data_IF_662745791005
#
_entry.id   IF_662745791005
#
_cell.length_a   1.000
_cell.length_b   1.000
_cell.length_c   1.000
_cell.angle_alpha   90.00
_cell.angle_beta   90.00
_cell.angle_gamma   90.00
#
_symmetry.space_group_name_H-M   'P 1'
#
loop_
_entity.id
_entity.type
_entity.pdbx_description
1 polymer ?
#
# COMPACT_ATOMS: atom_id res chain seq x y z
N UNK A 1 -19.67 -5.01 7.00
CA UNK A 1 -17.82 -5.39 6.75
C UNK A 1 -17.18 -4.02 6.61
N UNK A 2 -16.44 -3.86 7.51
CA UNK A 2 -15.37 -2.75 7.60
C UNK A 2 -14.04 -2.75 6.62
N UNK A 3 -14.59 -1.54 5.28
CA UNK A 3 -13.61 -1.39 4.16
C UNK A 3 -12.76 -0.46 4.41
N UNK A 4 -11.17 -0.44 4.19
CA UNK A 4 -10.54 0.56 3.59
C UNK A 4 -10.02 0.79 2.27
N UNK A 5 -10.31 1.68 1.30
CA UNK A 5 -10.19 2.19 0.16
C UNK A 5 -8.70 2.92 0.41
N UNK A 6 -7.97 2.69 -0.66
CA UNK A 6 -6.76 3.31 -0.79
C UNK A 6 -7.05 3.84 -2.14
N UNK A 7 -6.23 5.37 -1.99
CA UNK A 7 -6.84 6.08 -2.86
C UNK A 7 -5.40 6.67 -3.46
N UNK A 8 -4.63 5.98 -4.12
CA UNK A 8 -3.45 5.92 -4.36
C UNK A 8 -2.92 7.57 -5.32
N UNK A 9 -3.43 7.98 -5.15
CA UNK A 9 -3.29 9.36 -6.59
C UNK A 9 -2.21 9.94 -6.25
N UNK A 10 -1.40 9.91 -5.11
CA UNK A 10 0.05 10.31 -5.38
C UNK A 10 1.27 9.75 -4.97
N UNK A 11 0.41 7.87 -5.13
CA UNK A 11 1.19 6.76 -5.21
C UNK A 11 1.23 6.56 -3.19
N UNK A 12 2.39 5.69 -2.97
CA UNK A 12 1.99 4.93 -1.58
C UNK A 12 3.15 4.46 -1.23
N UNK A 13 3.65 4.94 -0.01
CA UNK A 13 5.16 5.14 1.04
C UNK A 13 4.54 3.98 2.05
N UNK A 14 5.45 3.33 2.73
CA UNK A 14 5.34 2.48 4.64
C UNK A 14 4.80 3.66 5.03
N UNK A 15 5.70 5.34 5.42
CA UNK A 15 5.36 6.25 6.42
C UNK A 15 4.01 6.99 5.32
N UNK A 16 3.53 6.74 4.71
CA UNK A 16 2.49 7.34 3.79
C UNK A 16 1.33 6.84 4.48
N UNK A 17 1.42 5.19 4.44
CA UNK A 17 0.45 4.49 4.94
C UNK A 17 0.05 4.83 6.39
N UNK A 18 1.39 4.74 7.16
CA UNK A 18 1.32 5.32 9.01
C UNK A 18 0.56 6.12 8.57
N UNK A 19 0.93 6.97 8.01
CA UNK A 19 0.51 8.93 8.43
C UNK A 19 -1.13 8.48 8.11
N UNK A 20 -1.39 8.00 7.10
CA UNK A 20 -2.88 7.87 6.87
C UNK A 20 -3.56 7.28 7.52
N UNK A 21 -3.17 5.85 8.26
CA UNK A 21 -3.77 5.56 9.67
C UNK A 21 -4.59 6.17 10.43
N UNK A 22 -3.12 7.27 11.21
CA UNK A 22 -3.35 7.60 11.83
C UNK A 22 -4.16 9.24 11.92
N UNK A 23 -4.40 9.67 10.71
CA UNK A 23 -4.60 10.69 10.36
C UNK A 23 -6.67 10.14 10.22
N UNK A 24 -6.60 8.87 9.83
CA UNK A 24 -7.83 8.80 9.96
C UNK A 24 -9.03 7.83 11.83
N UNK A 25 -7.96 8.25 12.07
CA UNK A 25 -8.67 8.48 13.96
C UNK A 25 -7.77 7.33 14.06
N UNK A 26 -6.79 6.26 13.96
CA UNK A 26 -5.56 5.56 14.57
C UNK A 26 -5.09 5.91 15.94
N UNK A 27 -5.08 5.76 16.69
CA UNK A 27 -4.51 6.36 18.05
C UNK A 27 -2.80 6.12 17.85
N UNK A 28 -1.96 7.05 18.03
CA UNK A 28 -0.48 7.29 17.43
C UNK A 28 0.47 6.42 18.59
N UNK A 29 -0.44 6.91 20.25
CA UNK A 29 0.24 6.44 21.07
C UNK A 29 -0.13 4.94 21.81
N UNK A 30 -1.47 4.28 21.51
CA UNK A 30 -1.35 3.05 20.91
C UNK A 30 -0.85 2.11 20.03
N UNK A 31 -0.89 2.56 18.96
CA UNK A 31 -0.09 2.11 17.65
C UNK A 31 1.61 1.57 18.03
N UNK A 32 2.21 3.41 18.35
CA UNK A 32 3.54 2.96 19.05
C UNK A 32 3.92 2.12 20.09
N UNK A 33 2.55 2.12 21.01
CA UNK A 33 3.29 0.98 22.48
C UNK A 33 2.63 -0.18 21.86
N UNK A 34 2.02 -0.78 20.56
CA UNK A 34 1.68 -2.31 19.99
C UNK A 34 3.31 -2.46 19.42
N UNK A 35 3.53 -1.48 18.76
CA UNK A 35 5.33 -1.63 18.03
C UNK A 35 5.80 -1.55 19.05
N UNK A 36 6.08 -1.70 20.39
CA UNK A 36 7.22 -2.11 21.58
C UNK A 36 6.93 -3.36 21.74
N UNK A 37 6.17 -4.24 21.07
CA UNK A 37 5.92 -5.27 21.27
C UNK A 37 6.73 -6.53 20.24
N UNK A 38 6.99 -5.78 19.06
CA UNK A 38 8.03 -6.25 18.36
C UNK A 38 9.64 -6.97 18.96
N UNK A 39 9.94 -6.21 20.21
CA UNK A 39 10.88 -6.19 20.85
C UNK A 39 11.95 -6.39 20.21
N UNK A 40 12.31 -5.35 19.61
CA UNK A 40 13.59 -4.66 18.74
C UNK A 40 13.69 -3.31 19.08
N UNK A 41 14.72 -3.10 19.61
CA UNK A 41 15.27 -1.44 19.76
C UNK A 41 16.16 -0.17 18.99
N UNK A 42 16.11 0.47 18.71
CA UNK A 42 16.84 1.63 18.64
C UNK A 42 16.00 2.39 16.59
N UNK A 43 14.55 2.16 17.10
CA UNK A 43 13.62 3.08 16.16
C UNK A 43 12.97 4.04 17.00
N UNK A 44 12.62 5.11 16.67
CA UNK A 44 11.47 6.32 17.28
C UNK A 44 10.80 6.83 15.80
N UNK A 45 9.03 6.57 16.49
CA UNK A 45 7.92 6.86 15.29
C UNK A 45 7.54 8.16 15.75
N UNK A 46 7.49 9.57 15.27
CA UNK A 46 6.83 10.76 14.97
C UNK A 46 5.72 10.55 14.34
N UNK A 47 4.04 11.75 14.71
CA UNK A 47 3.58 11.75 14.49
C UNK A 47 3.21 13.39 14.42
N UNK A 48 2.80 13.99 12.91
CA UNK A 48 3.54 15.49 12.92
C UNK A 48 2.27 16.05 11.70
N UNK A 49 1.22 16.81 11.79
CA UNK A 49 0.52 17.39 10.83
C UNK A 49 1.05 18.22 9.89
N UNK A 50 1.15 18.16 8.74
CA UNK A 50 2.05 18.92 7.92
C UNK A 50 0.50 19.36 7.16
N UNK A 51 1.04 20.35 5.72
CA UNK A 51 0.49 20.66 4.80
C UNK A 51 1.30 20.70 3.33
N UNK A 52 0.41 19.87 2.53
CA UNK A 52 1.05 19.22 1.59
C UNK A 52 -0.14 20.22 0.12
N UNK A 53 0.31 21.12 -0.24
CA UNK A 53 -0.44 22.39 -1.38
C UNK A 53 -1.78 22.28 -0.92
N UNK A 54 -1.78 22.66 0.45
CA UNK A 54 -3.13 23.32 0.89
C UNK A 54 -3.79 22.19 1.45
N UNK A 55 -3.69 20.63 1.65
CA UNK A 55 -3.96 19.91 1.89
C UNK A 55 -3.28 19.27 3.20
N UNK A 56 -4.19 18.88 4.59
CA UNK A 56 -3.73 18.85 6.24
C UNK A 56 -4.03 17.26 6.37
N UNK A 57 -2.26 17.01 6.20
CA UNK A 57 -1.90 15.37 6.01
C UNK A 57 -1.33 15.25 7.36
N UNK A 58 -1.21 13.74 7.49
CA UNK A 58 -0.19 13.25 9.12
C UNK A 58 0.95 13.02 8.34
N UNK A 59 2.22 13.35 8.61
CA UNK A 59 3.32 12.75 8.66
C UNK A 59 3.44 12.11 9.22
N UNK A 60 4.02 10.92 9.22
CA UNK A 60 4.83 9.91 10.05
C UNK A 60 6.48 10.01 9.35
N UNK A 61 7.22 9.95 10.47
CA UNK A 61 8.23 10.17 10.65
C UNK A 61 8.86 8.48 11.84
N UNK A 62 9.71 7.67 10.31
CA UNK A 62 10.38 6.67 11.75
C UNK A 62 11.59 7.02 11.03
N UNK A 63 12.37 7.16 12.42
CA UNK A 63 13.70 7.77 12.95
C UNK A 63 14.24 6.10 13.12
N UNK A 64 15.28 5.58 12.47
CA UNK A 64 16.34 4.23 13.03
C UNK A 64 17.69 4.83 12.25
N UNK A 65 18.64 4.11 12.73
CA UNK A 65 19.90 4.45 12.22
C UNK A 65 20.24 3.35 10.77
N UNK A 66 20.39 4.03 9.93
CA UNK A 66 20.85 3.33 9.00
C UNK A 66 22.29 2.00 9.02
N UNK A 67 21.24 1.41 9.32
CA UNK A 67 22.30 0.55 9.69
C UNK A 67 22.44 -0.54 8.39
N UNK A 68 23.18 -0.22 7.26
CA UNK A 68 23.45 -1.67 6.08
C UNK A 68 23.62 -2.73 6.76
N UNK A 69 22.25 -3.35 7.92
CA UNK A 69 22.50 -4.86 8.20
C UNK A 69 21.63 -5.41 6.92
N UNK A 70 22.01 -6.04 5.95
CA UNK A 70 21.42 -6.61 4.85
C UNK A 70 20.85 -8.20 6.22
N UNK A 71 19.21 -7.73 6.01
CA UNK A 71 18.45 -9.03 6.84
C UNK A 71 17.93 -9.85 5.80
N UNK A 72 18.07 -11.33 5.89
CA UNK A 72 17.33 -12.19 5.01
C UNK A 72 15.39 -11.85 5.43
N UNK A 73 14.86 -12.78 4.31
CA UNK A 73 12.91 -12.55 4.88
C UNK A 73 13.51 -13.85 6.21
N UNK A 74 14.06 -14.31 6.25
CA UNK A 74 14.25 -15.40 7.71
C UNK A 74 14.10 -14.86 9.32
N UNK A 75 14.94 -13.91 9.05
CA UNK A 75 15.44 -13.01 9.60
C UNK A 75 15.07 -12.19 10.29
N UNK A 76 13.98 -11.16 9.49
CA UNK A 76 12.14 -10.27 9.56
C UNK A 76 11.35 -11.34 10.45
N UNK A 77 11.12 -12.75 9.82
CA UNK A 77 9.95 -13.74 9.96
C UNK A 77 10.32 -13.74 11.34
N UNK A 78 11.57 -14.02 11.75
CA UNK A 78 11.56 -14.32 13.15
C UNK A 78 11.88 -13.36 14.17
N UNK A 79 12.20 -12.25 13.74
CA UNK A 79 11.36 -10.73 14.82
C UNK A 79 10.20 -10.86 14.91
N UNK A 80 9.58 -10.86 14.01
CA UNK A 80 8.11 -11.13 13.90
C UNK A 80 7.29 -12.00 14.75
N UNK A 81 7.52 -13.08 14.28
CA UNK A 81 7.14 -14.21 15.27
C UNK A 81 7.08 -14.66 16.36
N UNK A 82 8.89 -13.92 17.12
CA UNK A 82 9.09 -14.19 18.29
C UNK A 82 8.58 -12.60 19.09
N UNK A 83 8.34 -12.04 18.50
CA UNK A 83 7.70 -10.80 18.94
C UNK A 83 6.16 -11.22 20.05
N UNK A 84 5.63 -10.29 20.65
CA UNK A 84 4.40 -10.40 21.32
C UNK A 84 2.84 -9.56 20.71
N UNK A 85 3.11 -9.16 19.67
CA UNK A 85 1.94 -9.12 18.47
C UNK A 85 0.87 -9.79 18.52
N UNK A 86 0.13 -9.62 17.96
CA UNK A 86 -0.98 -10.71 17.62
C UNK A 86 -1.08 -11.42 16.95
N UNK A 87 -1.59 -12.28 16.43
CA UNK A 87 -1.07 -13.49 15.23
C UNK A 87 -1.84 -12.83 14.06
N UNK A 88 -2.83 -12.27 13.84
CA UNK A 88 -3.17 -11.67 12.60
C UNK A 88 -2.65 -10.51 12.52
N UNK A 89 -1.78 -9.60 13.14
CA UNK A 89 -0.64 -8.71 12.58
C UNK A 89 0.64 -9.38 12.19
N UNK A 90 1.06 -10.62 13.12
CA UNK A 90 2.42 -11.70 12.16
C UNK A 90 2.14 -12.27 10.94
N UNK A 91 0.54 -12.69 11.05
CA UNK A 91 0.51 -13.34 10.11
C UNK A 91 0.47 -12.54 8.59
N UNK A 92 0.04 -10.98 8.53
CA UNK A 92 -0.22 -10.54 7.38
C UNK A 92 1.41 -9.58 6.93
N UNK A 93 2.30 -9.11 8.60
CA UNK A 93 3.43 -9.02 8.18
C UNK A 93 4.48 -9.58 7.24
N UNK A 94 4.29 -11.33 7.96
CA UNK A 94 4.90 -11.82 7.54
C UNK A 94 4.62 -12.21 5.72
N UNK A 95 3.14 -12.07 5.67
CA UNK A 95 2.84 -11.96 4.17
C UNK A 95 3.29 -10.95 3.62
N UNK A 96 3.28 -9.54 3.84
CA UNK A 96 3.62 -8.59 3.08
C UNK A 96 5.23 -9.19 2.79
N UNK A 97 5.73 -9.11 3.84
CA UNK A 97 7.75 -9.64 3.64
C UNK A 97 7.99 -10.63 2.47
N UNK A 98 6.98 -11.63 2.44
CA UNK A 98 7.43 -12.73 1.47
C UNK A 98 6.79 -12.10 0.39
N UNK A 99 5.87 -11.58 0.08
CA UNK A 99 5.72 -10.90 -1.27
C UNK A 99 6.67 -9.76 -1.90
N UNK A 100 7.09 -8.77 -1.03
CA UNK A 100 8.64 -8.62 -0.99
C UNK A 100 9.84 -9.22 -1.42
N UNK A 101 10.18 -9.89 -0.85
CA UNK A 101 10.98 -11.08 -1.05
C UNK A 101 10.99 -11.99 -2.56
N UNK A 102 9.96 -12.51 -2.55
CA UNK A 102 9.40 -12.52 -3.91
C UNK A 102 9.82 -11.77 -5.29
N UNK A 103 9.47 -10.50 -4.91
CA UNK A 103 9.39 -9.66 -6.21
C UNK A 103 10.82 -9.62 -6.22
N UNK A 104 12.13 -9.11 -5.01
CA UNK A 104 13.14 -9.01 -5.13
C UNK A 104 13.97 -10.31 -5.85
N UNK A 105 13.25 -11.43 -5.51
CA UNK A 105 14.02 -12.27 -5.90
C UNK A 105 13.93 -12.94 -7.70
N UNK A 106 12.71 -12.22 -8.03
CA UNK A 106 12.66 -12.31 -9.52
C UNK A 106 13.11 -11.51 -10.26
N UNK A 107 13.71 -10.19 -9.50
CA UNK A 107 14.60 -8.46 -10.17
C UNK A 107 16.33 -9.45 -10.29
N UNK A 108 16.77 -10.05 -8.77
CA UNK A 108 17.59 -10.63 -9.17
C UNK A 108 18.01 -11.75 -9.37
N UNK A 109 17.15 -12.88 -10.06
CA UNK A 109 17.43 -13.93 -10.02
C UNK A 109 17.90 -14.79 -9.03
N UNK A 110 17.46 -14.67 -8.17
CA UNK A 110 17.84 -15.78 -7.15
C UNK A 110 16.74 -16.03 -6.38
N UNK A 111 16.88 -17.23 -5.35
CA UNK A 111 15.98 -18.50 -4.67
C UNK A 111 15.66 -17.18 -3.58
N UNK A 112 14.26 -16.91 -3.55
CA UNK A 112 13.74 -16.06 -2.07
C UNK A 112 14.37 -16.31 -0.79
N UNK A 113 15.53 -17.78 -0.55
CA UNK A 113 15.71 -17.95 0.92
C UNK A 113 16.89 -17.17 0.28
N UNK A 114 17.71 -16.67 -0.32
CA UNK A 114 18.86 -15.87 -0.52
C UNK A 114 19.07 -14.61 -1.09
N UNK A 115 17.55 -14.25 -1.26
CA UNK A 115 17.39 -12.57 -1.13
C UNK A 115 18.31 -11.84 0.17
N UNK A 116 19.07 -10.74 -0.04
CA UNK A 116 19.36 -9.78 1.08
C UNK A 116 18.51 -8.65 0.29
N UNK A 117 17.80 -8.24 1.43
CA UNK A 117 17.30 -6.54 0.95
C UNK A 117 18.03 -6.00 1.05
N UNK A 118 18.54 -5.44 0.36
CA UNK A 118 19.53 -3.73 0.30
C UNK A 118 18.98 -2.38 0.70
N UNK A 119 17.58 -2.30 0.31
CA UNK A 119 16.81 -1.36 0.58
C UNK A 119 15.36 -1.18 1.99
N UNK A 120 15.31 -2.44 2.02
CA UNK A 120 13.64 -2.61 2.47
C UNK A 120 13.76 -3.78 3.68
N UNK A 121 15.43 -4.18 4.06
CA UNK A 121 14.77 -5.10 5.37
C UNK A 121 15.62 -3.72 6.88
N UNK A 122 15.72 -2.92 6.09
CA UNK A 122 16.17 -1.84 7.14
C UNK A 122 15.54 -1.82 8.61
N UNK A 123 15.39 -1.69 9.43
CA UNK A 123 14.57 -1.21 10.37
C UNK A 123 13.30 -0.48 10.06
N UNK A 124 13.03 0.88 9.52
CA UNK A 124 12.45 1.74 9.10
C UNK A 124 11.25 0.65 8.23
N UNK A 125 11.81 0.05 7.21
CA UNK A 125 10.72 -0.81 6.68
C UNK A 125 10.08 -2.29 7.45
N UNK A 126 10.57 -2.36 8.37
CA UNK A 126 10.10 -3.46 9.40
C UNK A 126 8.70 -2.36 10.32
N UNK A 127 9.27 -1.82 10.43
CA UNK A 127 8.34 -0.59 11.49
C UNK A 127 7.21 -0.03 10.75
N UNK A 128 7.49 0.52 9.53
CA UNK A 128 6.09 0.39 8.03
C UNK A 128 5.55 -0.46 8.20
N UNK A 129 5.72 -1.53 7.51
CA UNK A 129 5.18 -3.10 7.56
C UNK A 129 4.66 -3.40 8.68
N UNK A 130 5.38 -3.13 9.99
CA UNK A 130 4.38 -4.34 11.03
C UNK A 130 3.39 -3.02 11.56
N UNK A 131 3.84 -1.43 11.65
CA UNK A 131 2.81 -0.49 11.84
C UNK A 131 1.67 -0.20 11.07
N UNK A 132 1.51 -0.65 10.15
CA UNK A 132 0.28 -0.49 9.16
C UNK A 132 -0.46 -1.75 8.99
N UNK A 133 0.43 -2.96 9.31
CA UNK A 133 -0.87 -3.99 9.94
C UNK A 133 -1.31 -3.98 11.38
N UNK A 134 -0.51 -3.00 12.11
CA UNK A 134 -1.28 -2.81 13.61
C UNK A 134 -2.34 -1.64 13.22
N UNK A 135 -1.78 -0.90 12.81
CA UNK A 135 -3.10 0.40 12.60
C UNK A 135 -4.72 -0.29 11.83
N UNK A 136 -4.15 -1.51 10.58
CA UNK A 136 -5.35 -2.24 10.41
C UNK A 136 -6.10 -3.21 11.04
N UNK A 137 -5.32 -3.32 11.93
CA UNK A 137 -6.23 -4.31 13.32
C UNK A 137 -6.53 -3.29 13.93
N UNK A 138 -6.07 -1.94 14.87
CA UNK A 138 -6.54 -1.49 15.66
C UNK A 138 -7.85 -0.75 15.15
N UNK A 139 -7.95 -0.51 13.48
CA UNK A 139 -9.02 0.21 12.75
C UNK A 139 -10.43 -0.90 12.87
N UNK A 140 -9.87 -2.10 13.08
CA UNK A 140 -10.84 -3.44 12.67
C UNK A 140 -11.38 -3.22 11.06
N UNK A 141 -10.09 -3.30 10.25
CA UNK A 141 -9.93 -3.63 8.60
C UNK A 141 -9.96 -4.97 8.41
N UNK A 142 -11.34 -4.97 7.81
CA UNK A 142 -11.96 -6.36 7.05
C UNK A 142 -11.49 -6.55 5.78
N UNK A 143 -11.68 -5.49 4.87
CA UNK A 143 -11.59 -5.79 3.59
C UNK A 143 -10.17 -4.59 2.89
N UNK A 144 -9.71 -4.75 2.17
CA UNK A 144 -8.93 -3.97 1.34
C UNK A 144 -8.80 -3.96 0.22
N UNK A 145 -9.39 -2.66 -0.73
CA UNK A 145 -9.75 -1.82 -1.76
C UNK A 145 -8.79 -0.90 -2.14
N UNK A 146 -7.79 -0.99 -3.66
CA UNK A 146 -7.32 0.47 -3.84
C UNK A 146 -7.75 0.71 -5.30
N UNK A 147 -7.31 1.63 -5.53
CA UNK A 147 -7.75 2.81 -6.75
C UNK A 147 -6.15 2.35 -8.00
N UNK A 148 -6.70 2.57 -9.11
CA UNK A 148 -5.17 2.61 -9.94
C UNK A 148 -3.81 3.62 -8.74
N UNK A 149 -2.83 2.98 -9.24
CA UNK A 149 -1.44 3.38 -8.28
C UNK A 149 -0.79 4.25 -9.50
N UNK A 150 -0.46 5.71 -8.91
CA UNK A 150 0.01 6.77 -9.21
C UNK A 150 1.85 6.13 -9.29
N UNK A 151 2.32 5.66 -9.66
CA UNK A 151 3.71 5.20 -9.92
C UNK A 151 4.68 6.74 -9.99
N UNK A 152 4.67 7.58 -10.31
CA UNK A 152 4.89 8.47 -11.22
C UNK A 152 6.31 8.56 -12.55
N UNK A 153 6.93 9.14 -12.58
CA UNK A 153 7.75 9.51 -13.83
C UNK A 153 9.18 9.91 -13.93
N UNK A 154 10.34 9.56 -14.64
CA UNK A 154 11.42 9.37 -14.50
C UNK A 154 12.43 8.61 -14.38
N UNK A 155 13.30 9.12 -13.51
CA UNK A 155 14.32 7.69 -13.17
C UNK A 155 14.95 8.17 -11.46
N UNK A 156 15.15 7.13 -10.46
CA UNK A 156 15.73 6.91 -9.27
C UNK A 156 16.93 6.72 -9.43
N UNK A 157 17.60 7.06 -8.08
CA UNK A 157 18.88 6.40 -7.68
C UNK A 157 18.70 5.80 -6.48
N UNK A 158 19.23 4.30 -6.91
CA UNK A 158 19.11 3.25 -5.78
C UNK A 158 20.34 2.46 -5.69
N UNK A 159 20.64 1.72 -4.86
CA UNK A 159 22.36 1.00 -3.96
C UNK A 159 22.80 0.78 -5.56
N UNK A 160 22.63 0.30 -6.51
CA UNK A 160 22.72 -0.34 -7.49
C UNK A 160 22.42 0.59 -8.89
N UNK A 161 22.57 1.93 -8.69
CA UNK A 161 22.82 2.80 -9.50
C UNK A 161 20.95 3.05 -9.90
N UNK A 162 21.06 3.98 -11.06
CA UNK A 162 19.82 4.70 -11.56
C UNK A 162 18.89 3.74 -12.11
N UNK A 163 17.60 3.96 -11.92
CA UNK A 163 16.95 2.81 -12.83
C UNK A 163 15.43 4.03 -13.20
N UNK A 164 14.78 3.07 -13.82
CA UNK A 164 13.27 4.04 -14.66
C UNK A 164 12.46 3.98 -13.23
N UNK A 165 11.71 4.61 -13.51
CA UNK A 165 10.34 4.47 -12.49
C UNK A 165 9.01 4.08 -13.09
N UNK A 166 8.33 3.13 -12.78
CA UNK A 166 8.29 2.59 -11.46
C UNK A 166 9.64 1.62 -11.27
N UNK A 167 10.22 1.59 -10.09
CA UNK A 167 11.62 0.80 -10.00
C UNK A 167 11.36 -0.73 -10.27
N UNK A 168 12.44 -1.50 -10.54
CA UNK A 168 12.34 -2.92 -10.85
C UNK A 168 11.39 -3.85 -9.74
N UNK A 169 11.93 -3.90 -8.37
CA UNK A 169 10.93 -4.26 -7.25
C UNK A 169 9.45 -3.87 -7.12
N UNK A 170 9.12 -2.12 -7.01
CA UNK A 170 7.91 -1.70 -7.80
C UNK A 170 7.37 -2.76 -8.95
N UNK A 171 7.51 -2.34 -9.90
CA UNK A 171 7.34 -2.66 -10.99
C UNK A 171 6.63 -4.87 -11.01
N UNK A 172 7.42 -5.39 -10.69
CA UNK A 172 7.27 -6.21 -10.26
C UNK A 172 5.93 -6.99 -9.17
N UNK A 173 5.95 -5.90 -8.08
CA UNK A 173 4.83 -6.32 -6.92
C UNK A 173 3.45 -5.99 -7.62
N UNK A 174 3.49 -4.72 -8.65
CA UNK A 174 2.36 -4.47 -9.15
C UNK A 174 2.24 -4.70 -10.04
N UNK A 175 2.38 -6.10 -10.56
CA UNK A 175 2.35 -7.08 -12.32
C UNK A 175 0.76 -7.10 -12.22
N UNK A 176 -0.01 -7.41 -11.41
CA UNK A 176 -1.52 -7.60 -11.15
C UNK A 176 -2.46 -6.11 -10.85
N UNK A 177 -1.47 -5.40 -10.46
CA UNK A 177 -2.70 -3.71 -10.28
C UNK A 177 -2.37 -2.78 -11.46
N UNK A 178 -3.68 -2.45 -11.38
CA UNK A 178 -3.67 -1.11 -12.27
C UNK A 178 -2.61 -0.09 -11.92
N UNK A 179 -2.01 0.36 -12.76
CA UNK A 179 -0.57 1.60 -12.54
C UNK A 179 -0.89 2.38 -14.07
N UNK A 180 -0.68 3.68 -13.62
CA UNK A 180 -0.55 4.74 -13.99
C UNK A 180 0.43 5.85 -14.13
N UNK A 181 0.96 6.61 -14.67
CA UNK A 181 1.92 7.85 -14.62
C UNK A 181 1.33 8.95 -15.13
N UNK A 182 1.91 10.50 -14.47
CA UNK A 182 2.01 11.73 -14.86
C UNK A 182 3.38 12.36 -15.45
N UNK A 183 3.05 13.66 -15.12
CA UNK A 183 4.53 14.54 -15.36
C UNK A 183 5.01 14.22 -13.85
N UNK A 184 4.24 14.03 -13.05
CA UNK A 184 4.79 14.43 -11.83
C UNK A 184 5.96 13.74 -11.79
N UNK A 185 7.35 13.58 -11.60
CA UNK A 185 8.48 12.88 -11.38
C UNK A 185 9.46 12.72 -10.38
N UNK A 186 9.31 11.57 -10.27
CA UNK A 186 9.74 11.00 -8.81
C UNK A 186 9.04 9.55 -8.66
N UNK A 187 10.02 8.53 -7.61
CA UNK A 187 9.22 7.76 -7.11
C UNK A 187 8.02 7.90 -6.25
N UNK A 188 6.67 8.06 -6.97
CA UNK A 188 5.43 8.15 -5.92
C UNK A 188 5.26 6.58 -5.28
N UNK A 189 5.40 5.35 -5.86
CA UNK A 189 5.13 4.51 -4.75
C UNK A 189 6.74 3.96 -5.14
N UNK A 190 6.81 3.57 -3.63
CA UNK A 190 8.01 3.02 -2.82
C UNK A 190 7.88 1.31 -2.83
N UNK A 191 9.25 0.49 -2.65
CA UNK A 191 8.68 -0.59 -2.90
C UNK A 191 7.70 -1.50 -1.40
N UNK A 192 8.22 -0.64 -0.32
CA UNK A 192 7.39 -0.96 0.55
C UNK A 192 5.64 -1.03 0.72
N UNK A 193 5.38 0.26 0.39
CA UNK A 193 4.11 0.82 -0.22
C UNK A 193 3.37 -0.32 -1.06
N UNK A 194 4.05 -0.65 -2.20
CA UNK A 194 3.60 -1.91 -2.82
C UNK A 194 3.09 -2.99 -2.47
N UNK A 195 4.31 -3.27 -1.87
CA UNK A 195 4.78 -4.40 -1.10
C UNK A 195 3.32 -4.81 0.12
N UNK A 196 2.89 -3.68 0.58
CA UNK A 196 1.80 -3.42 1.53
C UNK A 196 0.79 -3.49 0.72
N UNK A 197 0.35 -2.83 0.07
CA UNK A 197 -0.78 -2.44 -0.78
C UNK A 197 -1.54 -3.80 -1.73
N UNK A 198 -0.34 -4.12 -2.50
CA UNK A 198 -0.26 -5.65 -3.16
C UNK A 198 -0.37 -7.28 -2.26
N UNK A 199 -0.03 -7.06 -1.37
CA UNK A 199 0.06 -8.29 -0.20
C UNK A 199 -1.77 -8.23 0.38
N UNK A 200 -2.25 -7.02 0.12
CA UNK A 200 -3.76 -6.84 1.66
C UNK A 200 -4.73 -6.47 0.21
N UNK A 201 -4.59 -5.90 -0.52
CA UNK A 201 -5.88 -5.60 -1.38
C UNK A 201 -6.13 -6.39 -2.53
N UNK A 202 -7.32 -6.83 -2.54
CA UNK A 202 -7.85 -7.93 -3.14
C UNK A 202 -8.32 -7.66 -4.42
N UNK A 203 -8.84 -6.61 -4.52
CA UNK A 203 -9.70 -5.51 -5.61
C UNK A 203 -9.02 -4.05 -5.76
N UNK A 204 -9.16 -3.78 -7.37
CA UNK A 204 -8.34 -2.61 -7.73
C UNK A 204 -9.90 -1.82 -8.43
N UNK A 205 -10.14 -1.02 -8.05
CA UNK A 205 -11.07 -0.38 -9.22
C UNK A 205 -11.47 1.12 -8.42
N UNK A 206 -12.72 1.45 -8.57
CA UNK A 206 -13.34 2.34 -8.19
C UNK A 206 -13.98 2.45 -6.57
N UNK A 207 -13.77 3.62 -6.10
CA UNK A 207 -14.25 3.55 -4.63
C UNK A 207 -15.65 2.60 -4.53
N UNK A 208 -15.82 1.72 -3.56
CA UNK A 208 -16.73 0.54 -3.27
C UNK A 208 -18.29 1.65 -2.48
N UNK A 209 -19.63 1.26 -3.21
CA UNK A 209 -20.75 1.67 -2.34
C UNK A 209 -20.24 1.43 -0.77
N UNK A 210 -20.03 2.22 -0.37
CA UNK A 210 -20.07 2.21 1.24
C UNK A 210 -20.19 3.79 1.84
N UNK A 211 -20.62 3.44 3.10
CA UNK A 211 -20.89 4.88 3.64
C UNK A 211 -19.64 5.27 4.59
N UNK A 212 -18.81 6.23 4.09
CA UNK A 212 -17.70 6.59 4.61
C UNK A 212 -17.71 7.23 5.91
N UNK A 213 -16.90 6.54 7.11
CA UNK A 213 -16.69 6.79 8.14
C UNK A 213 -15.34 7.46 8.39
N UNK A 214 -14.70 7.40 7.86
CA UNK A 214 -13.85 8.13 8.10
C UNK A 214 -12.74 8.27 6.88
N UNK A 215 -11.67 9.86 6.86
CA UNK A 215 -10.60 9.71 6.15
C UNK A 215 -9.67 10.02 6.37
N UNK A 216 -8.07 9.24 6.64
CA UNK A 216 -7.08 10.30 6.49
C UNK A 216 -5.99 10.25 5.48
N UNK A 217 -5.40 11.20 5.49
CA UNK A 217 -4.33 11.90 4.53
C UNK A 217 -3.02 11.51 5.13
N UNK A 218 -1.87 10.70 4.56
CA UNK A 218 -0.53 10.42 4.89
C UNK A 218 0.59 11.19 4.37
N UNK A 219 1.17 12.09 4.49
CA UNK A 219 1.95 12.87 3.56
C UNK A 219 3.10 12.33 3.15
N UNK A 220 3.59 12.34 1.93
CA UNK A 220 5.12 11.90 1.42
C UNK A 220 6.05 12.91 2.13
N UNK A 221 7.23 12.78 1.91
CA UNK A 221 8.54 13.43 2.30
C UNK A 221 8.73 14.17 1.14
N UNK A 222 8.66 14.05 -0.04
CA UNK A 222 8.72 15.23 -1.08
C UNK A 222 7.67 15.71 -1.07
N UNK A 223 7.85 17.43 -2.09
CA UNK A 223 6.78 18.09 -1.96
C UNK A 223 6.90 18.32 -3.43
N UNK A 224 6.07 19.12 -3.42
CA UNK A 224 5.70 19.04 -5.22
C UNK A 224 4.59 20.44 -5.51
N UNK A 225 5.26 21.47 -6.78
CA UNK A 225 4.21 22.25 -6.73
C UNK A 225 2.61 22.15 -7.33
N UNK A 226 2.07 22.57 -6.42
CA UNK A 226 0.27 22.52 -7.40
C UNK A 226 -0.56 20.76 -7.15
N UNK A 227 0.92 20.24 -6.41
CA UNK A 227 0.53 18.31 -6.45
C UNK A 227 0.63 18.32 -4.74
N UNK A 228 -0.56 17.91 -3.97
CA UNK A 228 -0.56 17.18 -2.71
C UNK A 228 0.47 15.87 -2.79
N UNK A 229 1.28 15.86 -2.56
CA UNK A 229 1.95 14.50 -2.02
C UNK A 229 1.08 13.87 -0.74
N UNK A 230 0.21 13.27 -0.95
CA UNK A 230 -0.35 12.44 0.26
C UNK A 230 -1.11 11.23 -0.46
N UNK A 231 -0.86 9.91 0.29
CA UNK A 231 -1.59 9.39 0.07
C UNK A 231 -3.08 9.05 0.93
N UNK A 232 -4.39 9.08 0.37
CA UNK A 232 -6.02 9.13 1.10
C UNK A 232 -5.76 8.23 1.29
N UNK A 233 -6.71 7.72 2.63
CA UNK A 233 -7.25 6.77 2.62
C UNK A 233 -8.74 6.98 3.57
N UNK A 234 -9.83 6.08 2.49
CA UNK A 234 -11.13 6.19 2.66
C UNK A 234 -11.81 5.12 3.77
N UNK A 235 -12.11 5.42 4.80
CA UNK A 235 -13.13 3.80 5.76
C UNK A 235 -14.02 4.36 5.58
N UNK A 236 -14.67 2.93 5.45
CA UNK A 236 -16.16 3.04 5.32
C UNK A 236 -16.66 1.58 5.54
N UNK A 237 -18.18 1.38 5.91
CA UNK A 237 -18.95 0.30 6.04
C UNK A 237 -19.60 0.06 4.51
N UNK A 238 -19.69 -0.91 4.09
CA UNK A 238 -20.56 -1.56 3.01
C UNK A 238 -21.83 -2.06 3.67
N UNK A 239 -23.34 -1.57 2.69
CA UNK A 239 -24.09 -1.86 2.84
C UNK A 239 -24.80 -3.28 2.74
N UNK A 240 -24.94 -4.35 3.68
CA UNK A 240 -24.62 -5.66 2.93
C UNK A 240 -26.19 -5.94 2.69
N UNK A 241 -26.95 -5.17 1.97
CA UNK A 241 -28.01 -5.26 0.90
C UNK A 241 -28.39 -4.87 -0.17
N UNK A 242 -27.06 -4.02 -0.45
CA UNK A 242 -26.98 -4.29 -2.12
C UNK A 242 -26.17 -4.77 -3.04
N UNK A 243 -27.01 -5.95 -3.06
CA UNK A 243 -26.67 -6.79 -4.16
C UNK A 243 -26.05 -6.07 -5.49
N UNK A 244 -24.90 -6.49 -6.26
CA UNK A 244 -24.45 -5.86 -7.34
C UNK A 244 -24.42 -6.67 -8.04
N UNK A 245 -26.38 -6.12 -8.76
CA UNK A 245 -26.38 -7.13 -10.19
C UNK A 245 -25.31 -6.32 -11.07
N UNK A 246 -24.37 -7.43 -11.67
CA UNK A 246 -23.94 -7.77 -13.04
C UNK A 246 -25.04 -7.55 -13.96
N UNK A 247 -24.68 -6.32 -14.58
CA UNK A 247 -26.00 -6.56 -15.74
C UNK A 247 -25.01 -6.56 -17.04
N UNK A 248 -24.89 -7.58 -17.81
CA UNK A 248 -24.52 -7.58 -18.72
C UNK A 248 -25.21 -7.39 -19.86
N UNK A 249 -24.85 -6.24 -20.58
CA UNK A 249 -25.24 -6.34 -21.95
C UNK A 249 -24.70 -6.64 -23.45
N UNK A 250 -25.16 -7.91 -23.83
CA UNK A 250 -25.11 -8.22 -25.20
C UNK A 250 -25.69 -7.08 -26.13
N UNK A 251 -25.10 -6.91 -27.02
CA UNK A 251 -25.44 -6.03 -28.27
C UNK A 251 -24.92 -7.08 -29.80
N UNK A 252 -25.68 -6.98 -30.71
CA UNK A 252 -25.26 -7.43 -32.20
C UNK A 252 -26.34 -7.27 -33.06
N UNK A 253 -25.89 -6.69 -34.29
CA UNK A 253 -25.73 -6.47 -35.47
C UNK A 253 -26.50 -7.02 -36.21
N UNK A 254 -28.06 -7.36 -36.77
CA UNK A 254 -28.39 -8.04 -37.46
C UNK A 254 -28.52 -7.62 -38.85
N UNK A 255 -27.46 -8.23 -39.69
CA UNK A 255 -27.05 -7.71 -40.87
C UNK A 255 -27.60 -8.56 -41.87
N UNK A 256 -27.96 -9.89 -42.07
CA UNK A 256 -28.32 -10.63 -42.89
C UNK A 256 -30.36 -11.45 -43.03
N UNK A 257 -30.91 -10.61 -42.18
CA UNK A 257 -32.24 -10.72 -42.31
C UNK A 257 -33.06 -10.15 -43.00
N UNK A 258 -34.34 -10.88 -43.46
CA UNK A 258 -35.26 -10.10 -43.85
C UNK A 258 -35.80 -9.20 -43.23
N UNK A 259 -36.33 -7.67 -43.39
CA UNK A 259 -37.25 -7.22 -42.82
C UNK A 259 -38.57 -7.48 -42.60
N UNK A 260 -39.20 -8.51 -43.18
CA UNK A 260 -40.64 -8.90 -42.97
C UNK A 260 -40.14 -10.08 -41.54
N UNK A 261 -39.71 -10.47 -41.19
CA UNK A 261 -39.16 -11.50 -40.41
C UNK A 261 -38.67 -10.31 -38.56
N UNK A 262 -38.07 -9.63 -39.25
CA UNK A 262 -37.18 -8.31 -37.92
C UNK A 262 -38.51 -7.98 -37.26
N UNK A 263 -39.38 -7.84 -37.80
CA UNK A 263 -41.17 -7.52 -36.87
C UNK A 263 -40.95 -8.61 -35.96
N UNK A 264 -40.88 -9.41 -35.90
CA UNK A 264 -40.73 -10.56 -34.42
C UNK A 264 -39.95 -10.85 -33.59
N UNK A 265 -39.01 -10.17 -33.46
CA UNK A 265 -37.58 -10.25 -32.97
C UNK A 265 -37.72 -8.83 -31.90
#
# INVERSE_FOLDING_TARGET
MRTLYFDCFAGASGDMILGALVGAGCDAAVLIENLAALGVRGYNVQFTTVNRSGLSATRALVDAPHEHKHRHLKDIQEIINDSKLNEKVKARACAIFRRLAEAEARVHNEPVERIHFHEVGALDAIVDVVGACIGFDLLGIDRFVSSALHVGSGMVEMAHGRFPIPPPAVAELLKDAPVYSSEITGELVTPTGAAIISAVCEEYGAIPRMKIRATGYGAGFREYDNFPNALRIIIGEEDEGALDERLLMIETNVDDMSPQILGFV
#
